data_IF_295149198852
#
_entry.id   IF_295149198852
#
_cell.length_a   1.000
_cell.length_b   1.000
_cell.length_c   1.000
_cell.angle_alpha   90.00
_cell.angle_beta   90.00
_cell.angle_gamma   90.00
#
_symmetry.space_group_name_H-M   'P 1'
#
loop_
_entity.id
_entity.type
_entity.pdbx_description
1 polymer ?
#
# COMPACT_ATOMS: atom_id res chain seq x y z
N UNK A 1 -11.82 5.16 13.34
CA UNK A 1 -10.70 4.85 13.13
C UNK A 1 -9.39 4.35 13.80
N UNK A 2 -10.00 3.44 14.70
CA UNK A 2 -8.68 2.60 15.49
C UNK A 2 -9.15 1.47 15.71
N UNK A 3 -9.21 0.76 14.75
CA UNK A 3 -9.49 -1.06 14.66
C UNK A 3 -7.92 -1.41 14.71
N UNK A 4 -6.72 -0.83 14.33
CA UNK A 4 -5.44 -1.13 14.08
C UNK A 4 -4.39 -0.52 14.56
N UNK A 5 -3.40 -0.80 15.44
CA UNK A 5 -2.58 -0.15 16.00
C UNK A 5 -1.41 0.48 14.57
N UNK A 6 -0.57 1.45 14.90
CA UNK A 6 0.02 1.91 14.15
C UNK A 6 1.09 0.72 13.21
N UNK A 7 1.29 -0.09 14.22
CA UNK A 7 2.17 -1.09 13.93
C UNK A 7 1.45 -2.12 12.62
N UNK A 8 0.54 -2.25 13.32
CA UNK A 8 -0.35 -3.18 12.29
C UNK A 8 -0.75 -2.52 11.11
N UNK A 9 -0.76 -1.36 11.26
CA UNK A 9 -1.21 -0.27 9.92
C UNK A 9 -0.05 -0.46 9.09
N UNK A 10 1.27 -0.85 9.58
CA UNK A 10 2.44 -0.19 9.00
C UNK A 10 2.75 -1.85 8.24
N UNK A 11 2.16 -3.03 9.18
CA UNK A 11 1.88 -3.88 8.78
C UNK A 11 1.47 -4.52 7.03
N UNK A 12 0.31 -4.20 7.44
CA UNK A 12 -0.87 -3.54 6.33
C UNK A 12 -0.60 -3.45 5.28
N UNK A 13 0.06 -1.84 5.63
CA UNK A 13 0.22 -1.21 4.20
C UNK A 13 1.37 -2.00 3.04
N UNK A 14 2.59 -2.61 3.95
CA UNK A 14 3.54 -3.15 3.40
C UNK A 14 2.91 -4.50 2.37
N UNK A 15 1.99 -5.42 3.00
CA UNK A 15 2.06 -6.49 2.53
C UNK A 15 0.09 -6.49 1.68
N UNK A 16 -0.05 -5.18 1.89
CA UNK A 16 -1.67 -4.88 0.81
C UNK A 16 -1.46 -5.40 -0.79
N UNK A 17 -1.67 -5.80 -1.20
CA UNK A 17 -1.83 -6.09 -2.79
C UNK A 17 -3.35 -4.87 -3.28
N UNK A 18 -4.12 -4.95 -2.10
CA UNK A 18 -5.72 -4.41 -2.72
C UNK A 18 -6.73 -4.80 -2.60
N UNK A 19 -6.58 -5.88 -2.13
CA UNK A 19 -7.56 -7.06 -1.51
C UNK A 19 -7.27 -7.47 -0.06
N UNK A 20 -8.44 -7.66 0.74
CA UNK A 20 -8.40 -8.29 1.93
C UNK A 20 -7.97 -10.00 2.11
N UNK A 21 -8.68 -10.59 1.15
CA UNK A 21 -7.86 -12.05 0.98
C UNK A 21 -6.08 -12.22 0.87
N UNK A 22 -5.80 -11.29 0.08
CA UNK A 22 -4.42 -11.30 -0.71
C UNK A 22 -3.72 -10.90 0.19
N UNK A 23 -4.15 -9.73 1.11
CA UNK A 23 -3.27 -9.36 2.34
C UNK A 23 -3.19 -10.73 3.30
N UNK A 24 -4.02 -11.63 3.68
CA UNK A 24 -4.09 -12.57 4.14
C UNK A 24 -3.51 -13.60 4.16
N UNK A 25 -3.49 -13.82 2.43
CA UNK A 25 -1.99 -14.52 2.12
C UNK A 25 -0.87 -14.07 2.25
N UNK A 26 -0.77 -12.58 1.62
CA UNK A 26 0.77 -12.36 1.53
C UNK A 26 1.25 -12.24 3.45
N UNK A 27 0.41 -11.78 4.32
CA UNK A 27 1.14 -11.60 5.73
C UNK A 27 1.24 -13.39 6.38
N UNK A 28 0.64 -14.57 6.01
CA UNK A 28 0.65 -15.65 6.06
C UNK A 28 1.83 -16.64 5.32
N UNK A 29 2.37 -15.96 4.23
CA UNK A 29 3.81 -16.81 3.31
C UNK A 29 4.63 -15.93 3.96
N UNK A 30 4.58 -14.46 4.48
CA UNK A 30 5.42 -13.86 5.23
C UNK A 30 6.29 -14.75 6.94
N UNK A 31 4.92 -15.05 7.36
CA UNK A 31 5.14 -15.77 8.40
C UNK A 31 5.60 -16.74 8.65
N UNK A 32 5.75 -17.53 7.35
CA UNK A 32 6.69 -18.86 6.92
C UNK A 32 8.09 -18.90 6.85
N UNK A 33 8.73 -17.57 6.59
CA UNK A 33 10.11 -17.41 6.70
C UNK A 33 10.45 -16.53 8.20
N UNK A 34 9.65 -16.31 9.38
CA UNK A 34 9.93 -16.05 10.44
C UNK A 34 10.20 -16.85 11.44
N UNK A 35 11.73 -16.78 11.90
CA UNK A 35 12.21 -17.92 12.61
C UNK A 35 11.50 -17.75 14.14
N UNK A 36 11.52 -18.68 15.15
CA UNK A 36 11.22 -19.23 16.45
C UNK A 36 11.03 -18.34 17.18
N UNK A 37 12.25 -17.46 17.56
CA UNK A 37 12.79 -16.04 18.27
C UNK A 37 12.04 -15.32 17.86
N UNK A 38 11.38 -14.91 16.53
CA UNK A 38 10.83 -13.47 16.36
C UNK A 38 9.04 -13.59 16.89
N UNK A 39 9.11 -13.69 18.11
CA UNK A 39 7.83 -14.27 18.55
C UNK A 39 6.65 -12.86 18.79
N UNK A 40 7.42 -11.82 18.67
CA UNK A 40 6.45 -10.91 18.91
C UNK A 40 5.77 -10.29 17.45
N UNK A 41 6.80 -10.14 16.42
CA UNK A 41 6.34 -10.38 14.90
C UNK A 41 5.29 -11.39 14.79
N UNK A 42 5.48 -12.52 14.76
CA UNK A 42 4.30 -13.19 14.50
C UNK A 42 3.44 -13.13 15.22
N UNK A 43 3.17 -12.84 16.81
CA UNK A 43 1.99 -12.42 17.54
C UNK A 43 1.17 -11.41 16.86
N UNK A 44 1.87 -10.29 16.51
CA UNK A 44 2.00 -8.92 15.94
C UNK A 44 0.94 -9.49 14.23
N UNK A 45 1.49 -10.53 13.57
CA UNK A 45 0.99 -10.96 12.21
C UNK A 45 0.01 -11.53 12.30
N UNK A 46 0.04 -12.59 13.87
CA UNK A 46 -1.34 -13.22 13.96
C UNK A 46 -2.67 -12.24 14.46
N UNK A 47 -2.65 -11.09 14.71
CA UNK A 47 -3.55 -10.09 15.54
C UNK A 47 -4.03 -9.28 14.36
N UNK A 48 -3.42 -8.92 14.01
CA UNK A 48 -3.56 -8.15 12.20
C UNK A 48 -4.82 -9.32 11.48
N UNK A 49 -4.23 -10.77 10.53
CA UNK A 49 -5.16 -11.66 10.33
C UNK A 49 -6.32 -11.68 11.11
N UNK A 50 -6.49 -12.09 12.19
CA UNK A 50 -7.70 -12.36 13.00
C UNK A 50 -7.80 -11.30 12.99
N UNK A 51 -8.07 -10.03 12.92
CA UNK A 51 -8.85 -8.66 12.67
C UNK A 51 -9.68 -8.24 10.98
N UNK A 52 -8.62 -8.66 10.23
CA UNK A 52 -8.91 -8.48 8.96
C UNK A 52 -9.78 -10.10 8.30
N UNK A 53 -9.96 -10.92 9.35
CA UNK A 53 -11.23 -11.99 8.93
C UNK A 53 -12.05 -11.93 9.63
N UNK A 54 -12.05 -10.83 10.77
CA UNK A 54 -13.23 -10.30 11.38
C UNK A 54 -13.83 -9.10 10.44
N UNK A 55 -13.49 -8.68 9.53
CA UNK A 55 -13.91 -7.39 8.53
C UNK A 55 -14.55 -7.92 7.48
N UNK A 56 -15.61 -7.34 7.06
CA UNK A 56 -16.15 -7.42 5.58
C UNK A 56 -15.22 -6.43 4.57
N UNK A 57 -15.10 -7.07 3.39
CA UNK A 57 -13.94 -6.65 2.25
C UNK A 57 -14.45 -5.17 2.02
N UNK A 58 -15.82 -4.87 2.29
CA UNK A 58 -16.57 -3.55 2.20
C UNK A 58 -15.23 -2.44 3.37
N UNK A 59 -15.48 -3.18 4.40
CA UNK A 59 -14.53 -2.07 5.92
C UNK A 59 -13.28 -2.50 5.71
N UNK A 60 -12.44 -3.60 4.47
CA UNK A 60 -11.36 -3.28 4.41
C UNK A 60 -11.21 -2.52 3.16
N UNK A 61 -11.99 -2.20 2.41
CA UNK A 61 -11.57 -0.92 0.92
C UNK A 61 -11.91 0.74 1.20
N UNK A 62 -12.70 0.45 2.85
CA UNK A 62 -12.79 1.70 3.35
C UNK A 62 -11.48 1.72 3.93
N UNK A 63 -10.98 1.10 4.34
CA UNK A 63 -9.32 1.11 4.95
C UNK A 63 -8.06 1.43 4.13
N UNK A 64 -8.07 0.65 2.89
CA UNK A 64 -7.38 0.60 2.04
C UNK A 64 -7.54 2.16 1.36
N UNK A 65 -8.63 2.78 1.09
CA UNK A 65 -9.22 4.07 0.88
C UNK A 65 -8.41 5.02 1.70
N UNK A 66 -8.88 5.15 3.25
CA UNK A 66 -8.19 6.01 4.23
C UNK A 66 -6.71 5.96 3.70
N UNK A 67 -5.69 5.05 3.77
CA UNK A 67 -4.70 4.92 3.69
C UNK A 67 -4.14 4.93 2.63
N UNK A 68 -4.20 5.37 1.07
CA UNK A 68 -4.28 5.88 0.40
C UNK A 68 -4.49 7.32 0.11
N UNK A 69 -5.63 7.35 0.65
CA UNK A 69 -5.54 9.02 0.68
C UNK A 69 -5.24 9.75 1.50
N UNK A 70 -4.31 8.82 2.99
CA UNK A 70 -2.85 9.68 3.32
C UNK A 70 -1.73 9.58 2.41
N UNK A 71 -1.41 9.03 1.92
CA UNK A 71 -0.05 8.86 0.57
C UNK A 71 -0.29 10.08 -0.37
N UNK A 72 -1.87 10.10 -1.05
CA UNK A 72 -1.72 11.02 -2.23
C UNK A 72 -2.16 12.32 -1.38
N UNK A 73 -2.36 12.52 -0.07
CA UNK A 73 -2.76 13.87 0.41
C UNK A 73 -1.38 14.59 0.58
N UNK A 74 -0.27 14.08 0.41
CA UNK A 74 0.95 14.27 0.94
C UNK A 74 1.97 14.96 -0.61
N UNK A 75 0.77 14.07 -1.65
CA UNK A 75 1.47 14.38 -3.16
C UNK A 75 0.74 15.57 -3.89
N UNK A 76 -0.71 15.75 -3.14
CA UNK A 76 -1.95 16.96 -3.39
C UNK A 76 -1.57 18.45 -3.19
N UNK A 77 0.13 18.69 -2.66
CA UNK A 77 0.38 19.98 -2.62
C UNK A 77 1.25 20.72 -4.01
N UNK A 78 1.98 19.61 -4.54
CA UNK A 78 2.46 20.10 -5.96
C UNK A 78 1.58 19.80 -7.28
N UNK A 79 0.54 19.13 -7.51
CA UNK A 79 0.09 18.49 -9.10
C UNK A 79 -1.27 19.18 -9.11
N UNK A 80 -2.09 19.79 -8.62
CA UNK A 80 -3.26 20.57 -9.17
C UNK A 80 -2.77 21.73 -10.47
N UNK A 81 -1.53 21.60 -10.49
CA UNK A 81 -1.46 22.47 -11.92
C UNK A 81 -0.76 21.41 -13.05
N UNK A 82 -0.62 20.37 -12.68
CA UNK A 82 -0.18 19.54 -13.97
C UNK A 82 -2.02 18.89 -14.81
N UNK A 83 -2.92 18.57 -14.35
CA UNK A 83 -4.06 17.78 -14.92
C UNK A 83 -4.78 19.00 -16.11
N UNK A 84 -4.59 20.26 -16.49
CA UNK A 84 -4.47 20.70 -17.67
C UNK A 84 -2.88 20.72 -18.61
N UNK A 85 -2.48 20.42 -18.80
CA UNK A 85 -0.99 19.69 -19.47
C UNK A 85 -0.70 18.34 -19.80
N UNK A 86 -1.65 17.76 -20.07
CA UNK A 86 -1.42 16.43 -20.85
C UNK A 86 -2.16 16.15 -21.78
N UNK A 87 -2.62 17.37 -22.98
CA UNK A 87 -2.93 16.96 -24.39
C UNK A 87 -2.64 18.39 -24.77
N UNK A 88 -0.85 18.40 -25.34
CA UNK A 88 0.04 18.48 -26.38
C UNK A 88 1.03 17.65 -26.30
N UNK A 89 1.50 17.68 -27.48
CA UNK A 89 2.83 17.19 -28.15
C UNK A 89 3.94 16.11 -27.77
N UNK A 90 3.61 14.68 -28.08
CA UNK A 90 4.80 13.81 -28.50
C UNK A 90 5.90 14.65 -29.68
N UNK A 91 6.51 15.24 -29.03
CA UNK A 91 7.79 15.70 -29.71
C UNK A 91 9.18 15.03 -29.81
N UNK A 92 9.20 13.53 -30.39
CA UNK A 92 10.11 12.90 -30.13
C UNK A 92 11.39 13.11 -30.02
N UNK A 93 11.61 12.76 -28.68
CA UNK A 93 13.28 13.02 -28.77
C UNK A 93 14.08 12.08 -29.26
N UNK A 94 14.73 12.87 -30.46
CA UNK A 94 15.57 11.86 -31.24
C UNK A 94 16.71 11.98 -30.14
N UNK A 95 17.14 11.03 -29.76
CA UNK A 95 18.34 10.31 -29.06
C UNK A 95 19.77 10.36 -29.89
N UNK A 96 19.92 10.15 -31.38
CA UNK A 96 21.22 10.05 -31.85
C UNK A 96 21.88 11.18 -32.50
N UNK A 97 21.50 12.14 -32.20
CA UNK A 97 21.98 13.48 -32.72
C UNK A 97 23.20 13.75 -31.73
N UNK A 98 24.82 12.65 -32.37
CA UNK A 98 26.24 13.19 -32.32
C UNK A 98 26.06 14.83 -32.79
N UNK A 99 27.02 15.73 -31.89
CA UNK A 99 27.60 16.93 -32.02
C UNK A 99 28.70 16.94 -32.87
N UNK A 100 28.93 17.45 -34.78
CA UNK A 100 30.12 17.43 -34.93
C UNK A 100 30.72 18.56 -34.42
#
# INVERSE_FOLDING_TARGET
MNMFTPEEISLICIYDPGNRAGTIAELRDMMRYLMADELELKQLTQGVIEKLEKMSDSAFDALSDELIRMTIASFDCEDAARRNFCTDTHDEIDWDSEPE
#
